data_IF_883938255324
#
_entry.id   IF_883938255324
#
_cell.length_a   1.000
_cell.length_b   1.000
_cell.length_c   1.000
_cell.angle_alpha   90.00
_cell.angle_beta   90.00
_cell.angle_gamma   90.00
#
_symmetry.space_group_name_H-M   'P 1'
#
loop_
_entity.id
_entity.type
_entity.pdbx_description
1 polymer ?
#
# COMPACT_ATOMS: atom_id res chain seq x y z
N UNK A 1 -49.09 -32.31 73.28
CA UNK A 1 -48.08 -33.21 72.45
C UNK A 1 -46.52 -32.38 71.99
N UNK A 2 -46.10 -32.06 73.19
CA UNK A 2 -44.69 -32.28 73.36
C UNK A 2 -43.97 -32.27 72.33
N UNK A 3 -42.33 -31.54 72.34
CA UNK A 3 -41.65 -31.40 73.17
C UNK A 3 -40.12 -30.62 72.43
N UNK A 4 -39.41 -29.39 72.82
CA UNK A 4 -38.40 -29.00 73.60
C UNK A 4 -37.09 -30.20 73.01
N UNK A 5 -36.12 -29.26 72.60
CA UNK A 5 -35.02 -28.96 73.40
C UNK A 5 -33.71 -30.04 73.12
N UNK A 6 -32.57 -29.31 72.27
CA UNK A 6 -31.79 -28.25 73.54
C UNK A 6 -30.37 -28.03 72.40
N UNK A 7 -30.17 -26.71 72.47
CA UNK A 7 -29.02 -26.51 72.31
C UNK A 7 -27.53 -26.60 73.32
N UNK A 8 -26.23 -26.12 73.58
CA UNK A 8 -25.27 -25.52 72.74
C UNK A 8 -23.85 -26.01 72.84
N UNK A 9 -23.13 -24.86 72.12
CA UNK A 9 -21.82 -23.94 72.68
C UNK A 9 -20.21 -24.96 72.53
N UNK A 10 -19.67 -24.06 71.54
CA UNK A 10 -18.18 -23.76 71.71
C UNK A 10 -17.13 -23.05 70.82
N UNK A 11 -16.93 -22.19 70.88
CA UNK A 11 -15.98 -21.07 71.34
C UNK A 11 -14.36 -21.34 70.71
N UNK A 12 -13.75 -20.04 69.68
CA UNK A 12 -12.50 -19.93 69.71
C UNK A 12 -11.55 -21.02 68.91
N UNK A 13 -10.84 -20.67 68.30
CA UNK A 13 -9.79 -19.53 67.53
C UNK A 13 -9.35 -19.38 66.25
N UNK A 14 -8.76 -18.14 65.79
CA UNK A 14 -7.51 -18.27 65.40
C UNK A 14 -6.96 -18.79 63.49
N UNK A 15 -6.60 -17.41 62.55
CA UNK A 15 -5.76 -18.04 61.80
C UNK A 15 -5.85 -17.97 60.39
N UNK A 16 -6.19 -16.38 59.50
CA UNK A 16 -4.72 -16.31 58.37
C UNK A 16 -5.05 -17.00 57.21
N UNK A 17 -5.41 -16.93 55.88
CA UNK A 17 -4.55 -17.54 54.65
C UNK A 17 -5.49 -17.55 53.98
N UNK A 18 -6.34 -15.86 53.20
CA UNK A 18 -6.65 -16.51 52.01
C UNK A 18 -6.88 -14.96 51.33
N UNK A 19 -5.50 -14.52 50.92
CA UNK A 19 -5.42 -13.39 49.98
C UNK A 19 -4.08 -13.41 48.53
N UNK A 20 -4.05 -14.29 48.25
CA UNK A 20 -3.21 -14.96 47.09
C UNK A 20 -3.25 -15.24 45.32
N UNK A 21 -5.30 -15.54 45.16
CA UNK A 21 -5.96 -16.08 44.15
C UNK A 21 -6.07 -15.39 43.10
N UNK A 22 -6.51 -13.76 43.70
CA UNK A 22 -7.30 -13.20 42.61
C UNK A 22 -6.43 -12.13 41.33
N UNK A 23 -4.97 -12.06 42.07
CA UNK A 23 -4.66 -11.63 40.86
C UNK A 23 -3.65 -12.44 39.81
N UNK A 24 -3.90 -13.63 40.04
CA UNK A 24 -3.53 -14.62 38.96
C UNK A 24 -4.78 -14.93 38.05
N UNK A 25 -5.99 -14.71 38.49
CA UNK A 25 -6.98 -14.93 37.49
C UNK A 25 -7.39 -13.49 36.87
N UNK A 26 -6.97 -12.32 37.38
CA UNK A 26 -7.13 -11.56 36.17
C UNK A 26 -6.51 -11.36 34.75
N UNK A 27 -5.02 -11.51 35.64
CA UNK A 27 -3.64 -11.77 34.11
C UNK A 27 -4.24 -13.01 33.06
N UNK A 28 -5.22 -14.32 33.65
CA UNK A 28 -5.11 -15.18 32.79
C UNK A 28 -6.59 -14.67 31.83
N UNK A 29 -7.42 -13.40 32.03
CA UNK A 29 -8.46 -13.00 31.44
C UNK A 29 -7.98 -12.14 30.93
N UNK A 30 -7.17 -11.87 30.45
CA UNK A 30 -6.32 -10.50 29.50
C UNK A 30 -5.15 -11.45 28.63
N UNK A 31 -4.68 -12.47 29.27
CA UNK A 31 -3.82 -12.91 27.96
C UNK A 31 -5.23 -14.10 27.40
N UNK A 32 -6.00 -14.60 27.60
CA UNK A 32 -7.12 -15.10 27.06
C UNK A 32 -7.89 -14.27 25.93
N UNK A 33 -8.12 -13.16 26.12
CA UNK A 33 -8.86 -12.14 25.39
C UNK A 33 -7.82 -12.05 24.39
N UNK A 34 -6.47 -11.68 24.50
CA UNK A 34 -5.67 -11.44 23.23
C UNK A 34 -5.17 -12.36 22.34
N UNK A 35 -4.99 -14.00 22.80
CA UNK A 35 -4.76 -14.48 22.26
C UNK A 35 -6.18 -14.90 21.27
N UNK A 36 -7.85 -14.98 21.75
CA UNK A 36 -8.98 -15.05 21.22
C UNK A 36 -8.97 -13.96 19.94
N UNK A 37 -8.37 -12.62 20.03
CA UNK A 37 -8.13 -11.78 19.45
C UNK A 37 -7.11 -11.76 18.19
N UNK A 38 -5.79 -12.36 18.55
CA UNK A 38 -5.13 -12.83 17.45
C UNK A 38 -5.26 -13.96 16.74
N UNK A 39 -6.38 -15.15 16.91
CA UNK A 39 -6.72 -16.25 16.74
C UNK A 39 -8.08 -15.79 15.83
N UNK A 40 -8.83 -15.09 16.00
CA UNK A 40 -10.08 -14.46 14.64
C UNK A 40 -9.33 -13.46 13.81
N UNK A 41 -7.75 -12.75 13.82
CA UNK A 41 -7.48 -12.34 13.13
C UNK A 41 -6.97 -12.41 11.99
N UNK A 42 -6.38 -13.85 12.73
CA UNK A 42 -5.51 -14.86 11.77
C UNK A 42 -6.31 -15.07 10.79
N UNK A 43 -7.49 -16.16 11.59
CA UNK A 43 -8.63 -16.69 10.76
C UNK A 43 -9.45 -16.30 9.59
N UNK A 44 -9.44 -14.64 10.18
CA UNK A 44 -10.05 -13.53 9.16
C UNK A 44 -8.81 -13.42 7.94
N UNK A 45 -7.20 -13.23 8.09
CA UNK A 45 -6.34 -13.13 7.07
C UNK A 45 -6.43 -14.29 6.67
N UNK A 46 -6.73 -15.59 7.30
CA UNK A 46 -6.47 -16.91 6.13
C UNK A 46 -8.04 -16.93 5.17
N UNK A 47 -8.42 -16.17 5.69
CA UNK A 47 -10.26 -16.57 5.29
C UNK A 47 -9.98 -15.23 4.13
N UNK A 48 -9.58 -14.43 4.10
CA UNK A 48 -9.41 -13.53 3.39
C UNK A 48 -8.26 -13.73 2.01
N UNK A 49 -7.60 -14.24 2.50
CA UNK A 49 -6.34 -14.63 1.29
C UNK A 49 -7.04 -15.88 0.52
N UNK A 50 -7.85 -16.82 1.06
CA UNK A 50 -8.22 -18.06 0.04
C UNK A 50 -9.95 -17.40 -0.52
N UNK A 51 -10.38 -16.17 0.19
CA UNK A 51 -11.04 -15.45 -0.46
C UNK A 51 -10.31 -15.39 -1.86
N UNK A 52 -9.24 -14.72 -1.92
CA UNK A 52 -8.84 -13.80 -3.35
C UNK A 52 -8.73 -15.20 -4.27
N UNK A 53 -7.74 -16.11 -3.67
CA UNK A 53 -7.54 -17.39 -4.56
C UNK A 53 -8.80 -18.01 -4.96
N UNK A 54 -10.25 -18.15 -4.09
CA UNK A 54 -11.32 -18.70 -4.59
C UNK A 54 -12.24 -18.13 -5.79
N UNK A 55 -11.64 -16.22 -5.77
CA UNK A 55 -12.08 -15.90 -6.97
C UNK A 55 -11.08 -15.88 -8.09
N UNK A 56 -9.66 -15.68 -7.58
CA UNK A 56 -8.77 -15.69 -8.61
C UNK A 56 -9.27 -17.59 -9.41
N UNK A 57 -9.08 -18.04 -8.57
CA UNK A 57 -9.61 -19.17 -9.50
C UNK A 57 -10.79 -19.63 -10.24
N UNK A 58 -12.16 -19.17 -9.20
CA UNK A 58 -13.63 -18.68 -9.99
C UNK A 58 -13.43 -17.76 -11.47
N UNK A 59 -12.63 -17.07 -10.92
CA UNK A 59 -12.52 -16.04 -12.90
C UNK A 59 -11.97 -16.80 -13.59
N UNK A 60 -10.82 -17.78 -13.67
CA UNK A 60 -10.01 -18.13 -14.30
C UNK A 60 -11.03 -19.16 -14.92
N UNK A 61 -11.84 -20.05 -14.58
CA UNK A 61 -12.19 -21.04 -14.34
C UNK A 61 -13.82 -20.58 -15.30
N UNK A 62 -14.11 -19.32 -14.57
CA UNK A 62 -15.07 -18.51 -15.51
C UNK A 62 -15.00 -18.52 -16.81
N UNK A 63 -13.74 -17.64 -17.14
CA UNK A 63 -12.95 -16.95 -18.55
C UNK A 63 -13.26 -18.45 -19.16
N UNK A 64 -12.33 -19.83 -18.51
CA UNK A 64 -12.45 -20.54 -19.43
C UNK A 64 -13.64 -21.10 -19.60
N UNK A 65 -14.54 -21.24 -18.73
CA UNK A 65 -16.24 -21.80 -19.23
C UNK A 65 -16.95 -21.35 -20.49
N UNK A 66 -17.10 -19.85 -20.36
CA UNK A 66 -17.02 -18.80 -21.17
C UNK A 66 -16.31 -19.19 -22.67
N UNK A 67 -14.99 -19.39 -22.88
CA UNK A 67 -14.24 -19.41 -24.18
C UNK A 67 -14.69 -20.61 -24.94
N UNK A 68 -15.17 -21.90 -24.35
CA UNK A 68 -14.60 -23.03 -24.13
C UNK A 68 -15.96 -23.66 -25.59
N UNK A 69 -16.94 -22.93 -25.77
CA UNK A 69 -18.16 -23.44 -26.51
C UNK A 69 -17.55 -22.71 -28.04
N UNK A 70 -17.12 -21.62 -27.94
CA UNK A 70 -16.61 -21.11 -29.19
C UNK A 70 -15.31 -21.57 -29.98
N UNK A 71 -14.87 -22.36 -29.64
CA UNK A 71 -13.33 -23.16 -29.68
C UNK A 71 -13.62 -24.58 -30.06
N UNK A 72 -14.54 -25.17 -30.36
CA UNK A 72 -15.00 -26.32 -30.83
C UNK A 72 -14.92 -26.46 -32.38
N UNK A 73 -14.76 -25.37 -33.29
CA UNK A 73 -14.75 -25.70 -34.82
C UNK A 73 -13.13 -25.08 -35.74
N UNK A 74 -12.16 -24.66 -34.16
CA UNK A 74 -10.87 -24.68 -34.65
C UNK A 74 -9.76 -25.69 -34.22
N UNK A 75 -9.56 -27.02 -34.29
CA UNK A 75 -8.44 -27.39 -34.13
C UNK A 75 -7.98 -27.46 -32.63
N UNK A 76 -7.81 -28.14 -31.70
CA UNK A 76 -7.71 -28.47 -30.51
C UNK A 76 -6.09 -28.11 -30.06
N UNK A 77 -5.60 -28.15 -30.96
CA UNK A 77 -3.73 -28.52 -31.24
C UNK A 77 -3.48 -26.71 -30.70
N UNK A 78 -3.98 -26.05 -31.82
CA UNK A 78 -3.58 -24.79 -31.10
C UNK A 78 -3.86 -23.82 -29.69
N UNK A 79 -5.23 -24.26 -28.84
CA UNK A 79 -5.57 -23.85 -27.61
C UNK A 79 -4.73 -25.12 -26.55
N UNK A 80 -4.24 -25.80 -27.09
CA UNK A 80 -2.70 -26.85 -26.07
C UNK A 80 -2.12 -25.66 -26.08
N UNK A 81 -1.41 -25.55 -27.16
CA UNK A 81 0.08 -24.91 -27.29
C UNK A 81 -0.39 -23.37 -26.84
N UNK A 82 -1.76 -22.32 -26.76
CA UNK A 82 -1.21 -21.46 -26.05
C UNK A 82 -1.72 -21.73 -24.54
N UNK A 83 -2.28 -22.36 -23.78
CA UNK A 83 -2.42 -22.95 -22.58
C UNK A 83 -1.14 -23.18 -21.72
N UNK A 84 -0.34 -23.91 -22.99
CA UNK A 84 1.08 -24.47 -22.53
C UNK A 84 2.14 -22.79 -21.83
N UNK A 85 1.69 -22.47 -22.99
CA UNK A 85 2.33 -20.55 -23.12
C UNK A 85 2.28 -19.93 -21.90
N UNK A 86 0.61 -20.19 -21.44
CA UNK A 86 0.72 -19.26 -20.49
C UNK A 86 0.69 -19.63 -19.26
N UNK A 87 0.56 -21.19 -18.99
CA UNK A 87 1.45 -22.03 -17.82
C UNK A 87 3.10 -21.49 -17.98
N UNK A 88 3.85 -21.74 -18.89
CA UNK A 88 4.86 -21.84 -19.03
C UNK A 88 5.23 -19.88 -18.67
N UNK A 89 4.50 -19.41 -18.65
CA UNK A 89 4.59 -17.86 -18.13
C UNK A 89 3.80 -17.00 -16.97
N UNK A 90 3.55 -17.88 -16.42
CA UNK A 90 3.18 -17.97 -14.85
C UNK A 90 4.15 -18.56 -14.08
N UNK A 91 4.49 -20.10 -14.45
CA UNK A 91 5.88 -20.92 -13.64
C UNK A 91 6.90 -19.09 -14.10
N UNK A 92 7.65 -19.05 -15.08
CA UNK A 92 8.19 -18.02 -15.29
C UNK A 92 8.14 -16.76 -14.12
N UNK A 93 7.54 -16.30 -13.94
CA UNK A 93 7.06 -14.96 -13.40
C UNK A 93 6.72 -15.20 -11.57
N UNK A 94 6.88 -16.71 -10.98
CA UNK A 94 7.00 -17.14 -9.68
C UNK A 94 8.58 -17.16 -9.51
N UNK A 95 9.27 -17.81 -10.76
CA UNK A 95 11.06 -17.92 -10.44
C UNK A 95 11.65 -16.57 -10.27
N UNK A 96 10.86 -15.38 -11.07
CA UNK A 96 11.46 -14.05 -11.23
C UNK A 96 11.04 -13.65 -9.22
N UNK A 97 10.36 -13.58 -9.12
CA UNK A 97 9.81 -13.35 -7.83
C UNK A 97 10.79 -13.84 -6.74
N UNK A 98 10.91 -15.07 -6.75
CA UNK A 98 11.98 -15.71 -5.80
C UNK A 98 13.47 -15.64 -5.66
N UNK A 99 13.99 -14.92 -6.85
CA UNK A 99 15.29 -14.92 -6.99
C UNK A 99 15.95 -13.22 -6.68
N UNK A 100 14.75 -12.51 -6.77
CA UNK A 100 15.02 -11.21 -6.98
C UNK A 100 15.04 -9.87 -5.49
N UNK A 101 16.16 -11.34 -4.92
CA UNK A 101 16.66 -10.55 -3.66
C UNK A 101 18.18 -10.51 -3.51
N UNK A 102 18.96 -9.89 -4.13
CA UNK A 102 20.29 -9.33 -4.04
C UNK A 102 20.72 -8.76 -5.08
N UNK A 103 20.58 -7.20 -4.95
CA UNK A 103 21.50 -6.15 -5.59
C UNK A 103 21.75 -5.16 -4.17
N UNK A 104 22.72 -5.59 -3.60
CA UNK A 104 23.05 -4.35 -2.79
C UNK A 104 24.33 -4.40 -3.21
N UNK A 105 24.25 -3.14 -4.04
CA UNK A 105 25.42 -2.22 -4.81
C UNK A 105 24.93 -0.79 -4.94
N UNK A 106 26.03 -0.34 -3.71
CA UNK A 106 25.73 1.13 -3.59
C UNK A 106 27.06 1.88 -4.55
N UNK A 107 26.24 2.86 -4.95
CA UNK A 107 27.70 3.87 -5.05
C UNK A 107 28.93 3.72 -6.41
N UNK A 108 28.41 4.68 -7.26
CA UNK A 108 29.78 5.81 -8.27
C UNK A 108 30.06 4.54 -9.26
N UNK A 109 29.26 4.95 -10.34
CA UNK A 109 30.00 5.03 -11.69
C UNK A 109 28.80 6.09 -12.33
N UNK A 110 30.06 7.44 -12.92
CA UNK A 110 29.19 8.08 -13.71
C UNK A 110 28.79 7.05 -15.17
N UNK A 111 27.53 7.89 -15.80
CA UNK A 111 26.86 7.21 -17.03
C UNK A 111 28.28 7.11 -17.69
N UNK A 112 28.04 5.85 -18.41
CA UNK A 112 29.13 5.41 -19.47
C UNK A 112 28.84 6.97 -20.83
N UNK A 113 29.82 7.41 -21.11
CA UNK A 113 29.61 8.58 -22.29
C UNK A 113 29.50 7.79 -23.45
N UNK A 114 28.08 7.85 -23.82
CA UNK A 114 27.82 7.68 -25.03
C UNK A 114 28.12 8.50 -26.48
N UNK A 115 28.22 9.64 -25.38
CA UNK A 115 28.61 10.86 -26.77
C UNK A 115 30.22 10.32 -27.42
N UNK A 116 30.98 9.35 -26.93
CA UNK A 116 32.39 8.95 -27.04
C UNK A 116 32.09 8.31 -28.41
N UNK A 117 31.50 7.13 -28.09
CA UNK A 117 31.40 6.04 -29.29
C UNK A 117 29.91 6.38 -30.19
N UNK A 118 29.29 7.62 -29.93
CA UNK A 118 28.71 7.91 -30.83
C UNK A 118 29.63 8.76 -32.07
N UNK A 119 30.48 9.53 -31.65
CA UNK A 119 31.52 10.61 -32.39
C UNK A 119 32.22 9.67 -33.16
N UNK A 120 32.64 8.66 -32.86
CA UNK A 120 33.84 7.64 -33.81
C UNK A 120 33.15 6.95 -35.29
N UNK A 121 31.53 6.46 -34.71
CA UNK A 121 30.79 5.92 -35.47
C UNK A 121 30.34 6.99 -36.35
N UNK A 122 29.46 8.00 -36.51
CA UNK A 122 29.62 9.08 -37.55
C UNK A 122 30.50 9.41 -38.15
N UNK A 123 31.92 9.81 -37.76
CA UNK A 123 33.09 10.06 -38.53
C UNK A 123 32.99 9.09 -39.19
N UNK A 124 32.77 7.89 -39.57
CA UNK A 124 33.44 6.97 -40.34
C UNK A 124 31.89 6.74 -41.66
N UNK A 125 30.69 7.47 -40.94
CA UNK A 125 29.32 7.12 -42.14
C UNK A 125 29.62 8.40 -43.31
N UNK A 126 30.30 9.29 -42.67
CA UNK A 126 30.52 10.74 -43.33
C UNK A 126 31.41 10.69 -44.53
N UNK A 127 32.21 10.27 -44.24
CA UNK A 127 33.41 9.62 -45.19
C UNK A 127 33.10 8.30 -45.85
N UNK A 128 32.42 7.06 -45.93
CA UNK A 128 32.21 6.03 -46.63
C UNK A 128 30.86 6.83 -47.58
N UNK A 129 29.55 7.62 -47.35
CA UNK A 129 28.97 8.60 -48.11
C UNK A 129 29.80 9.45 -49.01
N UNK A 130 31.50 9.79 -49.06
CA UNK A 130 31.60 10.68 -49.81
C UNK A 130 32.13 9.95 -51.10
N UNK A 131 32.90 8.73 -50.57
CA UNK A 131 33.53 7.73 -51.33
C UNK A 131 32.60 7.46 -52.48
N UNK A 132 31.73 6.80 -51.56
CA UNK A 132 30.70 6.56 -52.75
C UNK A 132 29.82 7.32 -53.55
N UNK A 133 29.61 8.59 -53.23
CA UNK A 133 29.08 9.85 -53.89
C UNK A 133 30.47 10.05 -55.25
N UNK A 134 32.20 9.86 -54.98
CA UNK A 134 33.05 9.87 -55.92
C UNK A 134 32.89 9.01 -56.73
N UNK A 135 33.03 7.68 -56.24
CA UNK A 135 32.45 6.80 -57.09
C UNK A 135 31.07 6.45 -58.23
N UNK A 136 30.06 7.15 -57.89
CA UNK A 136 28.97 7.35 -58.43
C UNK A 136 29.45 8.16 -59.88
N UNK A 137 29.76 9.35 -59.46
CA UNK A 137 30.43 10.16 -60.36
C UNK A 137 31.52 9.70 -61.57
N UNK A 138 32.22 9.06 -61.15
CA UNK A 138 33.31 8.48 -61.97
C UNK A 138 32.70 7.20 -62.76
N UNK A 139 31.68 7.14 -62.43
CA UNK A 139 30.81 5.81 -63.62
C UNK A 139 30.18 6.41 -64.27
N UNK A 140 29.37 7.81 -63.84
CA UNK A 140 28.29 8.56 -64.42
C UNK A 140 29.25 9.33 -65.95
N UNK A 141 30.38 9.39 -65.21
CA UNK A 141 31.72 10.19 -66.47
C UNK A 141 32.15 9.24 -67.19
N UNK A 142 32.62 7.86 -67.23
CA UNK A 142 32.45 6.47 -68.04
C UNK A 142 31.44 6.42 -68.78
N UNK A 143 30.26 6.40 -68.21
CA UNK A 143 29.50 6.31 -68.94
C UNK A 143 29.44 7.17 -70.10
N UNK A 144 29.13 8.47 -70.09
CA UNK A 144 29.44 8.94 -70.87
C UNK A 144 30.65 9.52 -71.97
N UNK A 145 31.50 8.94 -71.45
CA UNK A 145 32.97 8.73 -72.28
C UNK A 145 32.04 7.51 -73.53
N UNK A 146 31.65 6.39 -72.96
CA UNK A 146 31.49 5.53 -73.74
C UNK A 146 30.44 5.99 -74.52
N UNK A 147 29.68 6.57 -74.06
CA UNK A 147 28.37 7.01 -75.11
C UNK A 147 29.06 7.55 -76.47
N UNK A 148 30.01 8.53 -75.64
CA UNK A 148 30.90 9.34 -77.05
C UNK A 148 31.83 8.52 -77.77
N UNK A 149 32.14 7.78 -77.44
CA UNK A 149 33.17 6.28 -78.43
C UNK A 149 32.30 5.64 -79.32
N UNK A 150 30.86 5.83 -79.07
CA UNK A 150 29.99 4.19 -80.02
C UNK A 150 30.06 2.83 -79.19
N UNK A 151 30.38 3.00 -77.89
CA UNK A 151 31.11 1.85 -77.29
C UNK A 151 29.27 1.46 -76.42
N UNK A 152 28.17 1.04 -76.85
CA UNK A 152 26.96 1.10 -76.15
C UNK A 152 26.80 0.32 -75.25
N UNK A 153 27.19 -1.22 -75.56
CA UNK A 153 27.53 -2.22 -74.11
C UNK A 153 28.01 -1.78 -73.56
N UNK A 154 29.16 -1.39 -72.97
CA UNK A 154 29.82 -0.96 -71.94
C UNK A 154 29.06 0.14 -71.46
N UNK A 155 28.91 1.38 -71.81
CA UNK A 155 27.87 2.52 -71.34
C UNK A 155 26.13 1.52 -70.71
N UNK A 156 25.96 0.75 -70.95
CA UNK A 156 24.65 -0.12 -70.84
C UNK A 156 25.16 -1.20 -69.83
N UNK A 157 26.58 -1.55 -69.17
CA UNK A 157 26.66 -2.01 -67.89
C UNK A 157 27.48 -0.66 -67.51
N UNK A 158 27.57 -0.06 -67.49
CA UNK A 158 27.77 1.26 -66.39
C UNK A 158 26.79 1.79 -65.90
N UNK A 159 25.98 2.10 -67.05
CA UNK A 159 24.38 2.47 -66.93
C UNK A 159 23.66 1.33 -65.53
N UNK A 160 23.92 0.60 -65.85
CA UNK A 160 23.00 -0.90 -64.89
C UNK A 160 23.44 -1.01 -63.51
N UNK A 161 25.49 -0.66 -63.51
CA UNK A 161 25.63 -0.57 -62.11
C UNK A 161 25.40 0.45 -61.76
N UNK A 162 25.75 1.57 -62.17
CA UNK A 162 25.10 3.08 -61.54
C UNK A 162 23.50 3.74 -61.05
N UNK A 163 22.39 2.77 -61.49
CA UNK A 163 21.45 2.17 -61.03
C UNK A 163 21.40 1.43 -59.59
N UNK A 164 22.37 0.07 -60.00
CA UNK A 164 22.52 -1.22 -58.57
C UNK A 164 22.75 -0.10 -57.21
N UNK A 165 23.88 0.98 -57.36
CA UNK A 165 24.61 1.73 -56.54
C UNK A 165 23.64 2.81 -56.13
N UNK A 166 23.37 3.07 -56.85
CA UNK A 166 22.25 4.19 -56.08
C UNK A 166 20.91 4.15 -55.28
N UNK A 167 20.33 2.21 -55.89
CA UNK A 167 19.51 1.70 -55.39
C UNK A 167 19.81 1.50 -54.02
N UNK A 168 21.57 0.56 -53.75
CA UNK A 168 22.15 0.35 -52.45
C UNK A 168 22.07 1.80 -51.92
N UNK A 169 22.50 2.73 -52.13
CA UNK A 169 23.21 3.78 -51.43
C UNK A 169 21.30 4.04 -50.93
N UNK A 170 20.56 4.57 -51.75
CA UNK A 170 19.00 5.09 -50.80
C UNK A 170 18.37 3.47 -49.89
N UNK A 171 18.63 2.82 -50.12
CA UNK A 171 18.51 1.89 -49.06
C UNK A 171 19.08 1.80 -47.66
N UNK A 172 20.61 1.85 -47.81
CA UNK A 172 21.50 2.08 -46.54
C UNK A 172 21.53 3.07 -46.15
N UNK A 173 21.00 4.37 -46.65
CA UNK A 173 20.45 5.66 -45.73
C UNK A 173 19.11 5.54 -45.33
N UNK A 174 18.27 4.93 -46.11
CA UNK A 174 17.02 4.60 -45.51
C UNK A 174 17.07 3.72 -44.08
N UNK A 175 17.87 2.90 -44.27
CA UNK A 175 17.95 1.65 -42.81
C UNK A 175 18.77 2.30 -42.27
N UNK A 176 19.73 3.91 -42.00
CA UNK A 176 20.33 4.71 -41.05
C UNK A 176 19.63 4.96 -40.35
N UNK A 177 18.79 5.94 -40.84
CA UNK A 177 17.46 7.02 -40.64
C UNK A 177 16.61 6.05 -39.96
N UNK A 178 15.88 4.97 -39.71
CA UNK A 178 15.59 4.02 -39.62
C UNK A 178 16.04 3.57 -38.16
N UNK A 179 17.02 2.84 -38.21
CA UNK A 179 17.97 2.71 -36.82
C UNK A 179 18.00 3.76 -35.97
N UNK A 180 18.42 5.08 -36.50
CA UNK A 180 18.38 6.57 -35.39
C UNK A 180 17.24 6.41 -35.06
N UNK A 181 16.03 6.58 -35.49
CA UNK A 181 14.40 6.92 -35.26
C UNK A 181 14.06 5.51 -34.21
N UNK A 182 14.71 4.31 -33.92
CA UNK A 182 14.44 3.20 -33.42
C UNK A 182 15.52 3.87 -31.97
N UNK A 183 16.63 3.88 -32.21
CA UNK A 183 17.79 4.54 -31.09
C UNK A 183 17.17 5.61 -30.20
N UNK A 184 16.55 6.52 -31.33
CA UNK A 184 15.83 7.66 -30.68
C UNK A 184 14.41 7.57 -29.22
N UNK A 185 13.67 6.26 -30.00
CA UNK A 185 12.31 5.62 -29.79
C UNK A 185 12.57 5.24 -27.97
N UNK A 186 13.58 4.25 -28.26
CA UNK A 186 13.87 3.46 -27.40
C UNK A 186 14.67 4.72 -26.20
N UNK A 187 15.36 5.45 -26.18
CA UNK A 187 16.19 6.30 -25.30
C UNK A 187 15.30 7.00 -24.59
N UNK A 188 13.71 7.88 -25.18
CA UNK A 188 12.70 8.32 -25.01
C UNK A 188 11.78 7.34 -23.77
N UNK A 189 11.44 5.96 -24.21
CA UNK A 189 10.82 4.95 -23.63
C UNK A 189 11.41 4.71 -22.09
N UNK A 190 12.94 4.49 -22.30
CA UNK A 190 14.69 4.07 -20.94
C UNK A 190 13.82 5.19 -20.09
N UNK A 191 14.17 6.82 -20.74
CA UNK A 191 13.93 7.82 -19.91
C UNK A 191 13.01 7.90 -19.19
N UNK A 192 11.71 7.53 -19.55
CA UNK A 192 10.69 7.47 -18.80
C UNK A 192 10.14 6.70 -18.10
N UNK A 193 10.60 4.75 -17.96
CA UNK A 193 10.50 3.69 -17.01
C UNK A 193 11.57 4.72 -16.13
N UNK A 194 12.61 5.09 -16.65
CA UNK A 194 13.54 5.71 -15.40
C UNK A 194 12.85 6.70 -14.52
N UNK A 195 11.87 7.83 -15.03
CA UNK A 195 11.50 8.70 -14.15
C UNK A 195 10.23 7.99 -13.18
N UNK A 196 9.73 6.71 -14.02
CA UNK A 196 7.98 6.35 -13.29
C UNK A 196 8.84 5.69 -12.30
N UNK A 197 10.06 5.26 -12.17
CA UNK A 197 10.75 4.02 -10.95
C UNK A 197 10.80 5.27 -9.84
N UNK A 198 11.66 6.58 -10.48
CA UNK A 198 11.43 7.59 -9.22
C UNK A 198 10.94 8.23 -8.44
N UNK A 199 9.23 8.59 -9.55
CA UNK A 199 7.82 8.57 -9.19
C UNK A 199 7.59 7.95 -7.94
N UNK A 200 7.75 6.63 -8.53
CA UNK A 200 6.83 5.12 -7.51
C UNK A 200 8.08 5.78 -6.29
N UNK A 201 9.35 5.19 -6.19
CA UNK A 201 9.96 5.17 -5.01
C UNK A 201 9.86 6.68 -4.71
N UNK A 202 9.68 7.84 -4.93
CA UNK A 202 9.45 8.99 -4.46
C UNK A 202 7.99 8.98 -3.59
N UNK A 203 6.80 8.21 -4.09
CA UNK A 203 5.69 8.77 -3.45
C UNK A 203 5.25 7.39 -2.41
N UNK A 204 6.28 6.04 -2.51
CA UNK A 204 6.10 5.15 -1.24
C UNK A 204 7.02 5.37 -0.39
N UNK A 205 7.45 6.31 -0.59
CA UNK A 205 8.73 7.06 0.75
C UNK A 205 7.44 8.17 1.32
N UNK A 206 6.73 8.97 0.45
CA UNK A 206 6.21 10.19 1.06
C UNK A 206 4.77 9.64 1.77
N UNK A 207 4.12 8.47 1.69
CA UNK A 207 3.55 7.44 2.18
C UNK A 207 3.77 6.61 2.90
N UNK A 208 4.98 6.50 3.38
CA UNK A 208 5.57 5.84 4.41
C UNK A 208 5.67 7.07 5.78
N UNK A 209 5.90 7.87 4.96
CA UNK A 209 6.36 9.66 6.26
C UNK A 209 5.20 9.60 7.13
N UNK A 210 3.90 9.63 5.63
CA UNK A 210 3.03 9.97 6.45
C UNK A 210 2.19 8.83 7.38
N UNK A 211 2.47 7.93 6.87
CA UNK A 211 1.86 6.47 8.24
C UNK A 211 2.94 6.64 9.18
N UNK A 212 4.06 6.56 8.98
CA UNK A 212 5.15 6.45 10.45
C UNK A 212 4.27 7.89 11.27
N UNK A 213 4.01 9.00 10.69
CA UNK A 213 3.66 10.21 11.53
C UNK A 213 2.38 9.80 12.01
N UNK A 214 1.62 8.87 11.27
CA UNK A 214 0.09 9.15 11.93
C UNK A 214 0.42 7.67 12.97
N UNK A 215 1.63 6.94 12.61
CA UNK A 215 1.48 5.47 13.96
C UNK A 215 1.76 6.41 14.80
N UNK A 216 2.66 7.62 15.08
CA UNK A 216 3.04 8.15 16.29
C UNK A 216 2.30 9.23 16.99
N UNK A 217 1.43 10.07 15.93
CA UNK A 217 0.23 10.78 16.47
C UNK A 217 -0.63 9.60 17.66
N UNK A 218 -1.02 8.58 16.88
CA UNK A 218 -1.61 7.38 17.68
C UNK A 218 -1.25 7.30 18.90
N UNK A 219 -0.11 6.98 18.61
CA UNK A 219 0.78 6.08 19.85
C UNK A 219 0.74 7.49 21.07
N UNK A 220 1.09 9.13 20.78
CA UNK A 220 1.13 10.12 21.50
C UNK A 220 -1.17 9.97 22.37
N UNK A 221 -1.74 10.01 21.21
CA UNK A 221 -3.33 9.97 21.84
C UNK A 221 -2.87 8.94 22.74
N UNK A 222 -2.79 7.27 22.38
CA UNK A 222 -3.06 6.35 23.47
C UNK A 222 -2.31 6.64 24.88
N UNK A 223 -1.20 7.19 24.98
CA UNK A 223 -0.29 7.83 26.31
C UNK A 223 -1.05 8.67 26.84
N UNK A 224 -1.61 9.67 26.26
CA UNK A 224 -2.58 10.86 26.98
C UNK A 224 -3.52 10.37 27.60
N UNK A 225 -4.26 9.06 26.68
CA UNK A 225 -5.42 8.86 27.32
C UNK A 225 -4.97 7.65 28.51
N UNK A 226 -4.04 6.96 28.04
CA UNK A 226 -3.79 6.16 29.78
C UNK A 226 -3.70 7.46 30.52
N UNK A 227 -2.87 7.82 30.43
CA UNK A 227 -2.39 9.05 31.38
C UNK A 227 -3.21 9.70 32.38
N UNK A 228 -4.68 10.39 31.38
CA UNK A 228 -5.58 10.87 31.90
C UNK A 228 -6.56 10.12 32.69
N UNK A 229 -6.62 8.72 32.05
CA UNK A 229 -7.15 8.16 32.76
C UNK A 229 -6.73 7.57 34.37
N UNK A 230 -5.65 7.22 34.28
CA UNK A 230 -5.07 6.82 35.33
C UNK A 230 -4.86 8.16 36.23
N UNK A 231 -5.38 9.65 36.23
CA UNK A 231 -5.50 10.41 37.18
C UNK A 231 -6.52 11.11 37.40
N UNK A 232 -7.64 10.41 36.66
CA UNK A 232 -9.12 10.58 36.97
C UNK A 232 -9.37 9.59 37.78
N UNK A 233 -8.86 7.97 37.54
CA UNK A 233 -8.98 7.12 38.97
C UNK A 233 -8.51 7.68 40.05
N UNK A 234 -7.35 8.23 40.15
CA UNK A 234 -6.75 8.72 41.45
C UNK A 234 -7.75 10.18 41.94
N UNK A 235 -8.14 10.97 41.62
CA UNK A 235 -9.44 11.80 41.60
C UNK A 235 -10.29 11.52 41.95
N UNK A 236 -10.76 10.08 41.84
CA UNK A 236 -12.64 9.69 42.21
C UNK A 236 -11.94 8.88 43.05
N UNK A 237 -11.07 8.71 43.91
CA UNK A 237 -10.46 8.09 44.94
C UNK A 237 -10.26 8.43 46.01
N UNK A 238 -9.45 9.94 45.55
CA UNK A 238 -9.42 10.95 46.73
C UNK A 238 -10.93 12.00 46.91
N UNK A 239 -11.99 12.35 46.02
CA UNK A 239 -13.33 12.83 46.37
C UNK A 239 -13.96 12.29 46.73
N UNK A 240 -13.86 10.81 47.52
CA UNK A 240 -15.12 10.05 48.18
C UNK A 240 -15.95 10.75 49.22
N UNK A 241 -17.25 11.30 48.99
CA UNK A 241 -17.82 11.75 50.14
C UNK A 241 -18.23 10.75 51.13
N UNK A 242 -17.92 11.17 52.46
CA UNK A 242 -18.31 10.94 53.51
C UNK A 242 -19.99 10.48 53.87
N UNK A 243 -20.09 9.18 54.52
CA UNK A 243 -21.42 8.49 54.48
C UNK A 243 -22.05 9.74 55.51
N UNK A 244 -23.22 10.32 55.16
CA UNK A 244 -24.25 11.04 55.96
C UNK A 244 -25.50 10.00 56.69
N UNK A 245 -25.68 9.20 57.56
CA UNK A 245 -26.84 8.91 58.06
C UNK A 245 -27.70 9.86 57.87
N UNK A 246 -29.22 8.94 57.90
CA UNK A 246 -30.42 9.84 57.76
C UNK A 246 -30.78 9.91 59.54
N UNK A 247 -31.30 11.07 59.58
CA UNK A 247 -31.92 11.67 61.18
C UNK A 247 -32.58 10.58 61.71
N UNK A 248 -33.21 9.71 61.16
CA UNK A 248 -33.65 8.57 61.56
C UNK A 248 -33.39 7.45 62.27
N UNK A 249 -31.76 7.32 61.67
CA UNK A 249 -31.12 5.78 61.87
C UNK A 249 -30.37 6.84 63.50
N UNK A 250 -30.21 8.34 63.63
CA UNK A 250 -30.08 8.52 65.09
C UNK A 250 -30.46 8.60 65.85
N UNK A 251 -31.82 9.12 65.45
CA UNK A 251 -32.97 8.94 66.56
C UNK A 251 -33.07 7.70 67.21
N UNK A 252 -33.07 6.60 66.43
CA UNK A 252 -33.43 5.31 66.53
C UNK A 252 -32.26 4.73 67.74
N UNK A 253 -30.53 4.77 67.52
CA UNK A 253 -29.80 5.15 68.37
C UNK A 253 -29.90 5.69 69.50
N UNK A 254 -30.24 6.97 69.51
CA UNK A 254 -30.26 7.66 71.13
C UNK A 254 -31.69 7.10 71.52
N UNK A 255 -32.56 6.53 70.77
CA UNK A 255 -33.72 5.57 71.83
C UNK A 255 -33.14 4.72 72.53
N UNK A 256 -32.36 3.67 71.23
CA UNK A 256 -31.93 2.51 72.15
C UNK A 256 -30.60 3.20 73.27
N UNK A 257 -29.83 4.14 73.51
CA UNK A 257 -28.99 4.23 74.61
C UNK A 257 -30.12 4.72 75.43
N UNK A 258 -31.00 5.55 75.40
CA UNK A 258 -32.19 5.51 76.35
C UNK A 258 -33.01 4.65 77.21
N UNK A 259 -33.40 3.47 76.72
CA UNK A 259 -33.42 2.50 76.95
C UNK A 259 -32.61 1.12 77.64
N UNK A 260 -31.79 1.20 76.95
CA UNK A 260 -30.37 0.63 77.85
C UNK A 260 -29.89 1.11 79.17
N UNK A 261 -30.27 2.51 79.46
CA UNK A 261 -30.08 3.34 80.25
C UNK A 261 -31.05 3.40 81.46
N UNK A 262 -32.08 3.28 81.22
CA UNK A 262 -33.33 2.31 81.61
C UNK A 262 -33.30 1.49 82.23
N UNK A 263 -32.90 0.59 81.58
CA UNK A 263 -32.81 -1.49 81.69
C UNK A 263 -33.52 -2.03 81.29
N UNK A 264 -34.52 -1.20 80.30
CA UNK A 264 -35.19 -2.28 79.57
C UNK A 264 -34.64 -2.95 78.03
N UNK A 265 -34.02 -4.14 78.58
CA UNK A 265 -33.47 -4.84 77.24
C UNK A 265 -34.32 -5.71 76.31
N UNK A 266 -35.55 -5.91 76.28
CA UNK A 266 -36.15 -6.39 75.80
C UNK A 266 -36.53 -5.31 74.52
N UNK A 267 -36.97 -4.04 75.15
CA UNK A 267 -37.20 -3.16 73.83
C UNK A 267 -35.99 -2.99 73.04
N UNK A 268 -35.16 -2.43 74.09
CA UNK A 268 -34.02 -1.82 73.35
C UNK A 268 -33.20 -3.16 72.60
N UNK A 269 -33.39 -4.16 72.70
CA UNK A 269 -32.96 -5.55 71.52
C UNK A 269 -33.96 -4.72 70.15
N UNK A 270 -35.43 -4.75 70.62
CA UNK A 270 -36.06 -4.58 69.18
C UNK A 270 -35.90 -3.15 68.80
N UNK A 271 -35.26 -2.32 69.06
CA UNK A 271 -35.20 -0.54 68.57
C UNK A 271 -33.80 -1.13 67.51
N UNK A 272 -32.76 -1.21 68.26
CA UNK A 272 -31.25 -2.00 68.04
C UNK A 272 -31.36 -3.03 66.65
N UNK A 273 -32.59 -3.82 66.64
CA UNK A 273 -32.37 -4.68 65.20
C UNK A 273 -33.15 -4.07 64.25
N UNK A 274 -33.74 -2.62 64.82
CA UNK A 274 -34.67 -2.11 63.54
C UNK A 274 -33.13 -0.49 63.01
N UNK A 275 -32.52 -0.17 64.09
CA UNK A 275 -31.80 0.27 63.59
C UNK A 275 -30.42 -0.23 62.90
N UNK A 276 -30.17 -1.71 63.37
CA UNK A 276 -29.27 -1.96 62.00
C UNK A 276 -29.53 -2.92 60.66
N UNK A 277 -31.32 -3.05 60.58
CA UNK A 277 -31.62 -2.97 59.80
C UNK A 277 -31.70 -1.81 58.74
N UNK A 278 -31.99 -0.79 59.09
CA UNK A 278 -31.91 0.76 58.84
C UNK A 278 -30.55 1.43 58.06
N UNK A 279 -29.56 0.89 58.45
CA UNK A 279 -28.13 0.89 59.09
C UNK A 279 -27.41 0.41 57.62
N UNK A 280 -28.06 -1.16 57.79
CA UNK A 280 -27.53 -1.75 56.88
C UNK A 280 -27.98 -1.38 55.10
N UNK A 281 -29.35 -0.84 54.94
CA UNK A 281 -30.03 -0.77 53.91
C UNK A 281 -29.20 0.70 53.59
N UNK A 282 -29.23 2.27 54.58
CA UNK A 282 -28.40 3.08 54.07
C UNK A 282 -27.09 2.86 53.34
N UNK A 283 -26.64 1.98 54.43
CA UNK A 283 -24.94 1.86 53.27
C UNK A 283 -25.13 1.12 52.58
N UNK A 284 -26.29 0.07 52.31
CA UNK A 284 -25.65 -0.50 51.02
C UNK A 284 -26.28 0.11 49.77
N UNK A 285 -27.47 1.16 49.89
CA UNK A 285 -27.94 1.78 48.78
C UNK A 285 -27.04 2.89 48.90
N UNK A 286 -25.95 3.44 49.71
CA UNK A 286 -25.54 4.82 49.56
C UNK A 286 -24.20 4.20 48.58
N UNK A 287 -23.43 2.73 49.12
CA UNK A 287 -22.58 1.89 48.30
C UNK A 287 -23.23 2.38 47.15
N UNK A 288 -24.55 1.56 46.41
CA UNK A 288 -24.70 1.18 45.25
C UNK A 288 -25.42 2.59 44.31
N UNK A 289 -25.45 3.66 44.73
CA UNK A 289 -25.92 5.39 44.61
C UNK A 289 -24.12 5.09 43.79
N UNK A 290 -23.20 5.60 44.89
CA UNK A 290 -21.78 5.68 44.78
C UNK A 290 -21.24 4.95 43.52
N UNK A 291 -21.28 3.76 43.77
CA UNK A 291 -21.03 2.30 42.34
C UNK A 291 -21.51 3.28 41.11
N UNK A 292 -23.02 3.10 41.42
CA UNK A 292 -23.35 3.74 39.83
C UNK A 292 -22.87 5.40 39.06
N UNK A 293 -22.97 6.07 40.09
CA UNK A 293 -21.99 7.49 39.82
C UNK A 293 -20.91 7.40 39.11
N UNK A 294 -20.01 6.57 40.23
CA UNK A 294 -18.57 6.19 39.64
C UNK A 294 -18.17 5.67 38.01
N UNK A 295 -19.48 4.56 37.62
CA UNK A 295 -19.79 3.68 36.59
C UNK A 295 -20.04 5.12 35.58
N UNK A 296 -21.03 5.94 35.96
CA UNK A 296 -21.58 6.87 34.97
C UNK A 296 -20.16 7.87 34.29
N UNK A 297 -19.69 8.07 35.72
CA UNK A 297 -18.46 9.07 34.87
C UNK A 297 -17.20 8.11 34.18
N UNK A 298 -17.17 7.17 34.61
CA UNK A 298 -15.95 5.77 33.94
C UNK A 298 -16.57 6.26 32.30
N UNK A 299 -17.82 5.83 32.46
CA UNK A 299 -18.49 5.42 30.95
C UNK A 299 -18.42 6.91 30.29
N UNK A 300 -19.17 7.88 31.10
CA UNK A 300 -18.94 9.23 30.17
C UNK A 300 -17.25 9.77 29.56
N UNK A 301 -16.16 9.43 30.85
CA UNK A 301 -15.00 9.86 30.25
C UNK A 301 -13.99 9.10 28.99
N UNK A 302 -14.62 7.41 29.04
CA UNK A 302 -14.44 6.36 28.13
C UNK A 302 -14.81 7.06 26.68
N UNK A 303 -16.09 7.52 26.85
CA UNK A 303 -16.99 8.00 25.99
C UNK A 303 -16.38 9.45 24.84
N UNK A 304 -15.95 10.01 25.72
CA UNK A 304 -14.71 11.15 24.81
C UNK A 304 -13.32 10.43 24.20
N UNK A 305 -12.40 9.44 25.43
CA UNK A 305 -11.43 9.42 24.56
C UNK A 305 -12.09 8.57 23.35
N UNK A 306 -13.06 7.65 23.14
CA UNK A 306 -13.33 7.03 22.21
C UNK A 306 -13.62 7.95 21.01
N UNK A 307 -14.18 9.33 21.21
CA UNK A 307 -14.61 9.81 20.12
C UNK A 307 -13.70 10.55 19.28
N UNK A 308 -12.52 11.15 20.23
CA UNK A 308 -10.92 11.58 20.56
C UNK A 308 -10.24 10.50 19.07
N UNK A 309 -10.36 9.30 19.43
CA UNK A 309 -10.14 8.35 18.41
C UNK A 309 -10.89 8.17 17.15
N UNK A 310 -12.12 8.12 17.35
CA UNK A 310 -12.65 8.39 16.23
C UNK A 310 -12.32 9.32 15.26
N UNK A 311 -12.35 10.22 16.02
CA UNK A 311 -12.40 11.77 14.83
C UNK A 311 -10.57 11.82 14.56
N UNK A 312 -9.88 11.14 15.09
CA UNK A 312 -8.38 11.12 14.46
C UNK A 312 -8.44 10.20 13.50
N UNK A 313 -9.24 8.57 13.58
CA UNK A 313 -9.14 8.15 12.46
C UNK A 313 -10.11 8.56 11.28
N UNK A 314 -10.89 9.28 10.84
CA UNK A 314 -11.74 10.04 10.55
C UNK A 314 -10.87 11.13 9.54
N UNK A 315 -9.71 11.60 10.33
CA UNK A 315 -8.58 12.41 9.60
C UNK A 315 -7.43 11.67 9.13
N UNK A 316 -7.16 10.82 9.26
CA UNK A 316 -6.18 9.48 8.49
C UNK A 316 -6.84 9.56 7.73
N UNK A 317 -8.21 8.82 7.47
CA UNK A 317 -8.54 8.41 6.34
C UNK A 317 -9.13 8.97 5.20
N UNK A 318 -9.66 10.43 5.78
CA UNK A 318 -9.67 11.22 4.65
C UNK A 318 -8.05 11.67 4.10
N UNK A 319 -7.35 12.28 4.97
CA UNK A 319 -5.49 12.65 4.38
C UNK A 319 -4.98 11.13 3.79
N UNK A 320 -5.20 10.06 3.76
CA UNK A 320 -5.34 9.13 2.86
C UNK A 320 -5.47 8.99 1.77
N UNK A 321 -6.86 9.17 1.69
CA UNK A 321 -7.68 9.58 0.60
C UNK A 321 -7.07 10.95 -0.48
N UNK A 322 -6.83 11.53 0.26
CA UNK A 322 -6.50 12.95 -0.18
C UNK A 322 -4.43 12.65 -0.87
N UNK A 323 -4.10 11.85 -0.30
CA UNK A 323 -2.78 11.60 -1.30
C UNK A 323 -2.72 10.29 -1.99
N UNK A 324 -4.24 9.26 -2.02
CA UNK A 324 -3.89 8.71 -2.90
C UNK A 324 -4.55 9.68 -4.69
N UNK A 325 -5.51 10.80 -4.07
CA UNK A 325 -6.01 11.59 -5.08
C UNK A 325 -4.64 12.42 -5.85
N UNK A 326 -3.81 12.59 -5.12
CA UNK A 326 -2.59 13.64 -5.32
C UNK A 326 -1.52 12.69 -6.30
N UNK A 327 -1.68 11.33 -5.50
CA UNK A 327 -0.68 10.55 -6.51
C UNK A 327 -1.20 10.21 -7.92
N UNK A 328 -2.17 10.05 -7.99
CA UNK A 328 -2.78 9.79 -8.95
C UNK A 328 -2.86 10.99 -10.17
N UNK A 329 -3.05 12.13 -10.11
CA UNK A 329 -3.36 13.26 -10.65
C UNK A 329 -1.71 13.84 -11.04
N UNK A 330 -1.12 13.37 -10.42
CA UNK A 330 0.77 13.48 -10.59
C UNK A 330 1.13 12.56 -11.25
N UNK A 331 0.50 11.30 -10.99
CA UNK A 331 0.96 10.49 -12.20
C UNK A 331 0.48 10.62 -13.77
N UNK A 332 -0.98 11.04 -13.86
CA UNK A 332 -1.34 11.28 -14.79
C UNK A 332 -0.68 12.16 -15.54
N UNK A 333 -0.36 13.60 -14.83
CA UNK A 333 0.45 14.12 -15.60
C UNK A 333 2.03 14.11 -15.88
N UNK A 334 2.59 13.10 -15.05
CA UNK A 334 3.67 12.29 -15.97
C UNK A 334 3.30 12.06 -16.99
N UNK A 335 2.59 11.09 -16.92
CA UNK A 335 2.18 10.23 -18.44
C UNK A 335 1.66 10.97 -19.17
N UNK A 336 0.96 11.86 -19.34
CA UNK A 336 0.34 12.94 -20.21
C UNK A 336 1.96 13.76 -20.93
N UNK A 337 2.56 14.07 -19.81
CA UNK A 337 4.54 14.58 -20.43
C UNK A 337 4.88 13.72 -21.55
N UNK A 338 5.06 12.01 -21.32
CA UNK A 338 5.51 11.10 -22.28
C UNK A 338 5.05 11.29 -23.18
N UNK A 339 3.36 11.12 -23.27
CA UNK A 339 2.36 11.15 -24.47
C UNK A 339 2.86 12.53 -25.71
N UNK A 340 2.99 13.35 -24.66
CA UNK A 340 3.67 14.74 -25.42
C UNK A 340 4.87 14.46 -26.12
N UNK A 341 5.63 14.14 -25.34
CA UNK A 341 7.01 13.74 -26.10
C UNK A 341 6.94 13.03 -27.13
N UNK A 342 6.01 11.39 -27.03
CA UNK A 342 6.21 11.14 -27.45
C UNK A 342 5.55 11.15 -29.46
N UNK A 343 4.32 11.76 -28.90
CA UNK A 343 4.08 12.60 -30.36
C UNK A 343 4.40 13.69 -30.75
N UNK A 344 5.86 14.18 -30.14
CA UNK A 344 6.16 15.15 -31.18
C UNK A 344 7.48 14.30 -31.70
N UNK A 345 8.16 13.44 -30.81
CA UNK A 345 9.26 12.86 -31.41
C UNK A 345 8.70 12.00 -33.17
N UNK A 346 7.19 11.39 -32.90
CA UNK A 346 6.72 10.69 -34.25
C UNK A 346 6.34 12.38 -35.34
N UNK A 347 6.29 12.76 -34.75
CA UNK A 347 5.54 13.97 -35.76
C UNK A 347 7.43 14.57 -36.68
N UNK A 348 8.42 14.34 -35.41
CA UNK A 348 9.45 14.93 -36.24
C UNK A 348 10.19 13.65 -36.91
N UNK A 349 10.07 12.57 -36.49
CA UNK A 349 10.48 11.09 -37.20
C UNK A 349 9.57 11.44 -39.08
N UNK A 350 8.56 11.49 -38.66
CA UNK A 350 7.49 11.58 -39.87
C UNK A 350 7.63 13.19 -40.83
N UNK A 351 7.70 14.35 -40.55
CA UNK A 351 8.80 14.85 -41.20
C UNK A 351 10.60 14.77 -42.04
N UNK A 352 10.35 13.62 -40.92
CA UNK A 352 12.37 13.54 -41.58
C UNK A 352 11.84 12.29 -42.82
N UNK A 353 10.63 11.16 -42.50
CA UNK A 353 10.63 10.74 -43.73
C UNK A 353 10.23 11.49 -44.86
N UNK A 354 9.58 12.21 -44.66
CA UNK A 354 9.05 12.96 -45.70
C UNK A 354 9.95 14.04 -46.13
N UNK A 355 11.24 14.18 -45.80
CA UNK A 355 12.03 15.32 -45.94
C UNK A 355 12.87 14.20 -46.90
N UNK A 356 13.14 13.37 -46.51
CA UNK A 356 13.92 12.10 -46.89
C UNK A 356 13.42 11.91 -48.63
N UNK A 357 11.63 11.15 -48.67
CA UNK A 357 11.22 10.78 -49.54
C UNK A 357 11.35 12.01 -50.86
N UNK A 358 11.10 13.04 -50.59
CA UNK A 358 11.19 14.76 -51.18
C UNK A 358 12.36 14.94 -51.73
N UNK A 359 13.47 14.82 -50.91
CA UNK A 359 14.82 15.71 -51.16
C UNK A 359 15.92 14.42 -51.74
N UNK A 360 15.37 13.37 -51.21
CA UNK A 360 17.06 12.63 -51.51
C UNK A 360 17.03 12.42 -53.16
N UNK A 361 15.73 12.03 -54.25
CA UNK A 361 16.23 12.09 -55.52
C UNK A 361 16.19 13.52 -56.34
N UNK A 362 16.79 14.42 -55.25
CA UNK A 362 17.27 15.65 -55.89
C UNK A 362 18.71 16.05 -55.50
N UNK A 363 19.58 15.61 -54.58
CA UNK A 363 20.63 15.42 -53.66
C UNK A 363 21.39 14.48 -54.53
N UNK A 364 21.21 13.34 -54.99
CA UNK A 364 22.16 12.82 -56.03
C UNK A 364 22.19 13.03 -57.67
N UNK A 365 21.05 13.70 -57.85
CA UNK A 365 20.76 14.35 -59.23
C UNK A 365 21.96 15.45 -59.10
N UNK A 366 21.78 16.43 -58.15
CA UNK A 366 22.65 17.73 -58.10
C UNK A 366 24.28 17.78 -57.91
N UNK A 367 24.53 16.54 -56.58
CA UNK A 367 25.83 16.22 -56.91
C UNK A 367 26.66 15.47 -58.41
N UNK A 368 26.11 15.11 -59.13
CA UNK A 368 25.99 14.84 -60.99
C UNK A 368 26.19 15.93 -61.93
N UNK A 369 25.96 17.00 -61.27
CA UNK A 369 25.83 17.95 -62.30
C UNK A 369 26.90 18.93 -61.98
N UNK A 370 28.08 18.93 -60.81
CA UNK A 370 29.09 19.25 -60.49
C UNK A 370 30.40 18.61 -61.03
#
# INVERSE_FOLDING_TARGET
>A
MAGSCCRPSTMLDLGQGYRSGEKQNQACCISRSVIRSKNIIATLKIREETIEHVLNAAMVTKVANDIVPELECCGGALVLSLLAAIATLLLATEWLVSHGSDNRYRSSTKPPDVHSKNILAFMSEDIEDAAVVDFLRILDEHQKMCERQGKYVEAQVAKNRLQELKFHEKTRRKEAIRSRQIAERLGVEEAHMLELSQFKEAWDRKIQDYQDNVERLEGNIKEKHQNELLAYQEKLTDSQPKLKYSKDLLNLRRIEERLVRAKDYTEAHKIKSKADALETWEMTKWQQDKMQGLVQKEFNFKTRQKQDTEALQKRVKAGRGELDKQRQVDLERLLQRYQNVKAELQQQQNLERVRFERFAPLSIQSTLKK
#
